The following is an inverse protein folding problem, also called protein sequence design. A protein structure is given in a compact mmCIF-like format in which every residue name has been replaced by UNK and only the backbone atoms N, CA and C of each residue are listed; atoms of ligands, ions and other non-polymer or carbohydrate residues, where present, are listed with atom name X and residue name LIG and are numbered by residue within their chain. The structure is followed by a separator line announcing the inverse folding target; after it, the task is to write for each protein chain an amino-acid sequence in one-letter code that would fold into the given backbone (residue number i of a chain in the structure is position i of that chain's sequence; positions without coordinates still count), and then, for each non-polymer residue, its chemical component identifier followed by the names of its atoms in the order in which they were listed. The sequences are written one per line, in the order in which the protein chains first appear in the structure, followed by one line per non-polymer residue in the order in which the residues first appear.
data_IF_867130498703
#
_entry.id   IF_867130498703
#
_cell.length_a   1.000
_cell.length_b   1.000
_cell.length_c   1.000
_cell.angle_alpha   90.00
_cell.angle_beta   90.00
_cell.angle_gamma   90.00
#
_symmetry.space_group_name_H-M   'P 1'
#
loop_
_entity.id
_entity.type
_entity.pdbx_description
1 polymer ?
#
# COMPACT_ATOMS: atom_id res chain seq x y z
N UNK A 1 7.01 -5.04 -46.99
CA UNK A 1 7.98 -4.58 -45.95
C UNK A 1 7.46 -3.28 -45.45
N UNK A 2 8.07 -2.93 -44.87
CA UNK A 2 8.29 -1.50 -44.17
C UNK A 2 9.20 -1.19 -42.98
N UNK A 3 10.02 -1.12 -44.06
CA UNK A 3 11.69 -0.78 -43.34
C UNK A 3 11.80 0.24 -43.08
N UNK A 4 11.17 1.43 -43.26
CA UNK A 4 11.42 2.23 -42.38
C UNK A 4 11.12 2.74 -40.96
N UNK A 5 9.95 1.93 -41.26
CA UNK A 5 9.50 2.00 -39.65
C UNK A 5 9.80 1.38 -38.08
N UNK A 6 11.33 0.12 -38.75
CA UNK A 6 12.31 -0.25 -38.06
C UNK A 6 13.60 0.03 -38.09
N UNK A 7 13.82 1.19 -38.71
CA UNK A 7 14.82 1.82 -38.87
C UNK A 7 15.70 1.56 -37.34
N UNK A 8 15.32 2.33 -36.40
CA UNK A 8 15.64 2.53 -35.34
C UNK A 8 15.63 1.24 -34.55
N UNK A 9 15.14 -0.30 -34.82
CA UNK A 9 14.88 -1.43 -33.75
C UNK A 9 15.98 -2.27 -34.48
N UNK A 10 16.35 -3.13 -33.70
CA UNK A 10 17.66 -4.05 -34.07
C UNK A 10 16.87 -5.51 -33.61
N UNK A 11 16.29 -6.43 -34.61
CA UNK A 11 15.42 -7.69 -33.72
C UNK A 11 16.92 -7.89 -33.28
N UNK A 12 16.80 -8.79 -32.61
CA UNK A 12 17.88 -9.85 -31.83
C UNK A 12 17.78 -11.11 -32.26
N UNK A 13 18.70 -12.27 -32.08
CA UNK A 13 18.20 -13.65 -32.52
C UNK A 13 17.33 -14.25 -31.71
N UNK A 14 16.34 -14.75 -32.52
CA UNK A 14 15.54 -15.31 -31.37
C UNK A 14 15.71 -16.52 -30.54
N UNK A 15 15.59 -16.82 -29.23
CA UNK A 15 15.59 -17.89 -28.63
C UNK A 15 14.45 -18.87 -28.86
N UNK A 16 13.87 -18.43 -29.15
CA UNK A 16 12.28 -19.83 -29.65
C UNK A 16 11.72 -19.02 -31.17
N UNK A 17 11.29 -19.65 -32.20
CA UNK A 17 10.48 -18.97 -33.20
C UNK A 17 9.79 -17.81 -33.23
N UNK A 18 9.07 -18.35 -32.67
CA UNK A 18 7.82 -17.13 -32.32
C UNK A 18 8.47 -15.87 -30.82
N UNK A 19 9.43 -15.95 -30.66
CA UNK A 19 9.95 -14.91 -29.49
C UNK A 19 10.48 -13.58 -30.60
N UNK A 20 9.59 -13.01 -29.62
CA UNK A 20 10.29 -11.18 -29.89
C UNK A 20 10.80 -10.72 -28.97
N UNK A 21 11.99 -10.13 -30.11
CA UNK A 21 13.08 -9.40 -28.85
C UNK A 21 13.31 -8.24 -29.29
N UNK A 22 13.36 -6.91 -29.21
CA UNK A 22 13.60 -5.76 -29.64
C UNK A 22 14.74 -5.21 -29.00
N UNK A 23 15.64 -4.62 -29.62
CA UNK A 23 16.77 -3.66 -28.36
C UNK A 23 16.78 -2.43 -29.37
N UNK A 24 16.93 -1.35 -28.58
CA UNK A 24 17.04 -0.41 -29.09
C UNK A 24 18.60 0.29 -29.10
N UNK A 25 18.62 1.56 -29.60
CA UNK A 25 20.00 2.17 -29.49
C UNK A 25 20.47 2.68 -28.65
N UNK A 26 19.53 3.07 -27.60
CA UNK A 26 19.82 3.72 -26.08
C UNK A 26 20.15 1.90 -25.10
N UNK A 27 19.92 1.09 -25.60
CA UNK A 27 20.62 0.08 -24.41
C UNK A 27 18.72 -0.51 -24.05
N UNK A 28 17.61 0.07 -24.24
CA UNK A 28 16.30 -0.43 -23.85
C UNK A 28 15.85 -1.55 -24.74
N UNK A 29 15.21 -2.33 -24.48
CA UNK A 29 14.74 -3.83 -24.43
C UNK A 29 13.31 -4.26 -24.59
N UNK A 30 12.80 -4.39 -25.06
CA UNK A 30 11.35 -5.07 -25.18
C UNK A 30 11.14 -6.36 -25.71
N UNK A 31 10.52 -7.51 -25.01
CA UNK A 31 11.00 -8.82 -25.07
C UNK A 31 9.76 -9.79 -24.63
N UNK A 32 9.13 -10.77 -25.69
CA UNK A 32 8.03 -11.36 -25.04
C UNK A 32 8.80 -13.03 -25.67
N UNK A 33 8.87 -13.96 -24.26
CA UNK A 33 9.55 -15.17 -24.36
C UNK A 33 8.34 -16.38 -24.19
N UNK A 34 7.89 -17.16 -25.42
CA UNK A 34 6.77 -17.90 -25.17
C UNK A 34 7.34 -19.02 -24.45
N UNK A 35 8.97 -19.45 -24.41
CA UNK A 35 9.34 -20.87 -23.61
C UNK A 35 9.17 -20.28 -21.92
N UNK A 36 9.11 -19.16 -21.66
CA UNK A 36 9.25 -18.51 -20.13
C UNK A 36 8.10 -18.09 -20.14
N UNK A 37 7.44 -17.36 -21.02
CA UNK A 37 5.84 -17.11 -20.71
C UNK A 37 6.24 -15.48 -20.19
N UNK A 38 7.24 -15.14 -20.39
CA UNK A 38 7.54 -13.83 -19.91
C UNK A 38 8.10 -12.01 -20.88
N UNK A 39 7.45 -11.42 -20.26
CA UNK A 39 7.09 -10.44 -21.52
C UNK A 39 7.91 -8.71 -20.20
N UNK A 40 9.17 -8.70 -21.16
CA UNK A 40 10.04 -7.64 -19.87
C UNK A 40 10.25 -6.83 -21.00
N UNK A 41 9.86 -4.95 -20.55
CA UNK A 41 10.40 -3.71 -20.84
C UNK A 41 11.67 -3.50 -19.74
N UNK A 42 12.82 -3.21 -20.51
CA UNK A 42 13.78 -2.64 -19.07
C UNK A 42 14.75 -1.70 -20.11
N UNK A 43 15.28 -0.92 -19.11
CA UNK A 43 16.22 -0.15 -19.72
C UNK A 43 15.92 1.44 -20.36
N UNK A 44 14.34 1.43 -19.89
CA UNK A 44 13.94 2.45 -20.42
C UNK A 44 13.94 3.59 -18.96
N UNK A 45 13.65 4.63 -19.66
CA UNK A 45 14.11 5.97 -19.07
C UNK A 45 12.85 6.23 -18.23
N UNK A 46 11.66 6.47 -18.72
CA UNK A 46 10.69 6.64 -18.80
C UNK A 46 9.53 5.75 -19.47
N UNK A 47 8.69 5.58 -18.76
CA UNK A 47 7.49 4.70 -19.13
C UNK A 47 5.93 5.46 -18.75
N UNK A 48 5.07 5.50 -19.49
CA UNK A 48 3.99 6.37 -19.26
C UNK A 48 2.95 5.42 -19.56
N UNK A 49 1.90 5.16 -19.07
CA UNK A 49 0.61 4.09 -19.27
C UNK A 49 -0.69 5.21 -19.60
N UNK A 50 -1.29 5.51 -20.28
CA UNK A 50 -2.53 6.33 -20.53
C UNK A 50 -3.51 5.73 -21.05
N UNK A 51 -4.64 5.39 -20.92
CA UNK A 51 -5.82 5.00 -20.66
C UNK A 51 -7.02 6.10 -20.82
N UNK A 52 -8.03 5.72 -21.58
CA UNK A 52 -9.18 7.18 -21.85
C UNK A 52 -10.28 6.32 -20.48
N UNK A 53 -10.50 5.12 -20.03
CA UNK A 53 -11.11 4.32 -19.57
C UNK A 53 -10.85 3.87 -17.87
N UNK A 54 -10.12 2.61 -18.70
CA UNK A 54 -9.56 1.76 -17.31
C UNK A 54 -8.01 1.16 -17.67
N UNK A 55 -6.85 0.71 -16.75
CA UNK A 55 -6.08 0.14 -17.43
C UNK A 55 -6.37 -1.33 -16.13
N UNK A 56 -6.56 -2.12 -16.12
CA UNK A 56 -6.76 -3.68 -15.17
C UNK A 56 -5.36 -4.07 -14.95
N UNK A 57 -4.65 -5.24 -14.09
CA UNK A 57 -3.42 -5.49 -13.58
C UNK A 57 -4.06 -6.77 -12.99
N UNK A 58 -4.10 -8.11 -13.37
CA UNK A 58 -4.87 -9.06 -12.78
C UNK A 58 -3.45 -10.30 -12.51
N UNK A 59 -3.31 -10.57 -11.29
CA UNK A 59 -2.55 -11.47 -11.47
C UNK A 59 -2.38 -11.85 -10.07
N UNK A 60 -2.05 -12.95 -10.03
CA UNK A 60 -1.59 -13.36 -8.55
C UNK A 60 -0.62 -12.51 -7.32
N UNK A 61 0.42 -11.70 -7.84
CA UNK A 61 1.46 -11.01 -7.29
C UNK A 61 1.56 -9.96 -7.68
N UNK A 62 1.39 -8.41 -7.09
CA UNK A 62 2.26 -7.38 -7.89
C UNK A 62 3.35 -7.09 -7.19
N UNK A 63 4.28 -6.70 -7.70
CA UNK A 63 5.05 -5.63 -6.74
C UNK A 63 5.53 -4.71 -7.83
N UNK A 64 5.79 -3.38 -6.85
CA UNK A 64 5.84 -2.21 -7.20
C UNK A 64 7.07 -1.50 -6.35
N UNK A 65 8.07 -1.45 -7.00
CA UNK A 65 9.41 -1.04 -5.89
C UNK A 65 9.82 0.35 -6.63
N UNK A 66 9.83 1.21 -5.58
CA UNK A 66 10.20 2.79 -6.27
C UNK A 66 10.84 3.22 -5.32
N UNK A 67 12.29 4.07 -5.50
CA UNK A 67 13.11 4.07 -4.77
C UNK A 67 12.76 5.71 -3.91
N UNK A 68 11.69 6.46 -4.44
CA UNK A 68 10.98 7.28 -3.45
C UNK A 68 9.99 7.45 -3.29
N UNK A 69 8.85 7.34 -3.85
CA UNK A 69 7.71 7.50 -3.60
C UNK A 69 6.55 6.64 -4.38
N UNK A 70 5.82 6.26 -4.02
CA UNK A 70 4.48 5.89 -4.84
C UNK A 70 3.28 6.76 -4.69
N UNK A 71 2.88 7.76 -5.79
CA UNK A 71 1.73 8.58 -5.93
C UNK A 71 0.45 8.10 -6.01
N UNK A 72 -0.46 7.95 -5.21
CA UNK A 72 -2.03 7.75 -5.92
C UNK A 72 -2.66 8.61 -5.89
N UNK A 73 -3.04 9.44 -7.21
CA UNK A 73 -3.73 10.66 -6.80
C UNK A 73 -5.18 10.10 -7.39
N UNK A 74 -6.36 9.82 -6.51
CA UNK A 74 -7.28 9.55 -6.36
C UNK A 74 -8.21 10.28 -5.41
N UNK A 75 -9.52 10.33 -5.81
CA UNK A 75 -10.39 10.36 -4.34
C UNK A 75 -10.38 9.31 -3.45
N UNK A 76 -10.52 8.09 -4.23
CA UNK A 76 -10.39 7.23 -3.32
C UNK A 76 -9.82 5.93 -3.49
N UNK A 77 -9.16 5.31 -2.84
CA UNK A 77 -8.28 3.98 -2.56
C UNK A 77 -8.64 2.82 -1.70
N UNK A 78 -9.04 2.03 -2.77
CA UNK A 78 -9.91 0.64 -1.59
C UNK A 78 -9.00 -0.53 -1.63
N UNK A 79 -8.23 -1.07 -0.76
CA UNK A 79 -8.09 -1.73 -0.23
C UNK A 79 -9.01 -2.95 0.31
N UNK A 80 -9.55 -3.92 -0.35
CA UNK A 80 -10.50 -4.98 -0.25
C UNK A 80 -10.48 -6.10 1.03
N UNK A 81 -8.90 -6.19 1.44
CA UNK A 81 -8.83 -7.65 2.53
C UNK A 81 -8.06 -7.12 3.41
N UNK A 82 -6.94 -6.72 3.06
CA UNK A 82 -5.63 -6.22 3.91
C UNK A 82 -4.54 -5.17 3.79
N UNK A 83 -4.53 -4.36 4.38
CA UNK A 83 -2.99 -3.44 4.09
C UNK A 83 -2.58 -3.28 5.44
N UNK A 84 -1.35 -4.11 5.00
CA UNK A 84 0.08 -3.67 5.80
C UNK A 84 0.75 -2.23 5.37
N UNK A 85 1.46 -1.40 6.43
CA UNK A 85 1.84 -0.65 6.07
C UNK A 85 2.97 -0.22 7.64
N UNK A 86 4.18 0.18 7.10
CA UNK A 86 4.87 0.15 7.99
C UNK A 86 4.90 1.22 9.02
N UNK A 87 4.18 2.28 8.60
CA UNK A 87 4.23 3.53 9.24
C UNK A 87 2.41 4.44 8.29
N UNK A 88 1.67 4.77 9.09
CA UNK A 88 0.75 5.34 8.14
C UNK A 88 0.30 6.94 9.02
N UNK A 89 -0.11 7.98 8.40
CA UNK A 89 -0.21 9.25 8.61
C UNK A 89 -1.49 9.71 8.13
N UNK A 90 -2.48 9.94 8.33
CA UNK A 90 -3.60 10.46 8.11
C UNK A 90 -4.04 11.95 8.02
N UNK A 91 -4.01 13.16 7.42
CA UNK A 91 -3.74 14.35 7.63
C UNK A 91 -5.11 15.07 8.07
N UNK A 92 -6.00 14.32 7.86
CA UNK A 92 -7.60 15.01 7.99
C UNK A 92 -8.14 13.98 8.76
N UNK A 93 -8.18 13.14 8.64
CA UNK A 93 -9.07 13.20 9.80
C UNK A 93 -9.96 11.38 9.03
N UNK A 94 -9.92 9.97 9.81
CA UNK A 94 -10.80 9.45 8.94
C UNK A 94 -11.70 8.30 10.15
N UNK A 95 -12.10 7.35 9.63
CA UNK A 95 -13.02 6.68 10.64
C UNK A 95 -12.50 4.65 10.68
N UNK A 96 -12.73 4.68 11.93
CA UNK A 96 -11.96 3.27 12.33
C UNK A 96 -13.53 2.30 12.73
N UNK A 97 -13.77 0.92 11.98
CA UNK A 97 -14.87 0.64 12.20
C UNK A 97 -13.77 -0.88 12.57
N UNK A 98 -14.20 -1.71 13.75
CA UNK A 98 -14.64 -2.98 13.78
C UNK A 98 -13.26 -2.70 15.50
N UNK A 99 -12.61 -3.97 15.65
CA UNK A 99 -12.11 -3.78 16.75
C UNK A 99 -10.67 -3.32 16.71
N UNK A 100 -9.83 -2.34 17.20
CA UNK A 100 -8.55 -1.60 16.82
C UNK A 100 -7.61 -2.22 18.14
N UNK A 101 -6.24 -2.83 17.69
CA UNK A 101 -5.96 -3.39 19.01
C UNK A 101 -4.19 -3.07 18.84
N UNK A 102 -3.56 -2.01 19.81
CA UNK A 102 -2.36 -1.43 19.98
C UNK A 102 -1.53 -2.38 20.63
N UNK A 103 -0.39 -3.05 20.34
CA UNK A 103 0.49 -3.12 21.02
C UNK A 103 1.69 -2.92 20.39
N UNK A 104 2.90 -2.76 21.74
CA UNK A 104 4.02 -2.00 21.73
C UNK A 104 4.31 -0.54 21.60
N UNK A 105 5.74 -0.25 22.52
CA UNK A 105 4.97 1.46 22.14
C UNK A 105 3.60 2.18 22.48
N UNK A 106 3.41 3.09 22.57
CA UNK A 106 2.50 3.69 23.09
C UNK A 106 1.02 4.66 22.38
N UNK A 107 -0.10 4.65 22.46
CA UNK A 107 -1.05 5.35 21.47
C UNK A 107 -1.32 6.80 22.28
N UNK A 108 -1.04 7.86 21.86
CA UNK A 108 -1.27 8.91 22.15
C UNK A 108 -1.87 9.66 21.32
N UNK A 109 -3.31 10.33 22.35
CA UNK A 109 -3.62 11.65 21.53
C UNK A 109 -3.65 12.64 22.48
N UNK A 110 -3.20 14.37 22.06
CA UNK A 110 -3.06 15.33 22.22
C UNK A 110 -2.37 15.47 23.39
N UNK A 111 -1.18 14.29 22.93
CA UNK A 111 -0.17 14.84 24.44
C UNK A 111 -0.83 13.80 25.26
N UNK A 112 -1.95 13.13 25.71
CA UNK A 112 -1.92 11.78 26.20
C UNK A 112 -1.70 10.58 26.09
N UNK A 113 -0.77 9.79 27.16
CA UNK A 113 -0.73 8.31 26.10
C UNK A 113 -1.92 7.69 26.82
N UNK A 114 -2.34 7.00 26.13
CA UNK A 114 -3.77 6.63 26.45
C UNK A 114 -4.02 4.98 26.97
N UNK A 115 -2.73 4.82 27.24
CA UNK A 115 -2.57 2.93 27.56
C UNK A 115 -2.29 3.19 28.93
N UNK A 116 -1.65 4.46 29.52
CA UNK A 116 -0.96 4.19 31.16
C UNK A 116 -1.60 5.62 31.78
N UNK A 117 -2.50 6.47 31.34
CA UNK A 117 -2.84 7.66 31.41
C UNK A 117 -3.68 7.96 33.25
N UNK A 118 -3.42 8.74 33.70
CA UNK A 118 -4.39 8.48 34.84
C UNK A 118 -5.09 10.17 35.11
N UNK A 119 -5.77 9.78 35.68
CA UNK A 119 -7.13 11.47 35.89
C UNK A 119 -6.40 11.90 37.59
N UNK A 120 -6.46 13.05 37.19
CA UNK A 120 -6.28 13.53 38.75
C UNK A 120 -7.49 14.13 39.36
N UNK A 121 -7.29 14.15 40.65
CA UNK A 121 -8.19 14.96 41.13
C UNK A 121 -9.28 13.69 41.73
N UNK A 122 -9.38 12.35 41.13
CA UNK A 122 -9.75 11.22 41.44
C UNK A 122 -9.87 10.90 42.84
N UNK A 123 -10.98 9.87 43.78
CA UNK A 123 -11.07 9.77 44.96
C UNK A 123 -10.44 8.65 45.07
N UNK A 124 -9.71 7.67 45.49
CA UNK A 124 -9.33 6.17 45.70
C UNK A 124 -10.87 5.56 46.22
N UNK A 125 -10.92 4.87 46.03
CA UNK A 125 -12.34 4.34 47.08
C UNK A 125 -12.93 3.01 46.00
N UNK A 126 -14.50 2.81 45.99
CA UNK A 126 -14.69 2.14 45.22
C UNK A 126 -15.25 2.08 43.53
N UNK A 127 -15.00 3.71 43.16
CA UNK A 127 -15.43 4.64 42.22
C UNK A 127 -14.64 4.04 41.37
N UNK A 128 -15.37 3.29 39.96
CA UNK A 128 -14.19 3.62 38.61
C UNK A 128 -14.21 4.84 38.08
N UNK A 129 -13.07 5.58 37.10
CA UNK A 129 -13.42 6.60 37.24
C UNK A 129 -14.23 6.24 35.40
N UNK A 130 -14.09 7.40 35.08
CA UNK A 130 -15.41 7.31 34.07
C UNK A 130 -14.91 6.50 32.84
N UNK A 131 -13.26 7.00 32.43
CA UNK A 131 -12.67 6.83 31.59
C UNK A 131 -12.32 4.80 30.91
N UNK A 132 -12.79 4.16 31.93
CA UNK A 132 -12.48 3.42 31.76
C UNK A 132 -13.49 2.12 32.10
N UNK A 133 -14.50 2.30 32.27
CA UNK A 133 -15.36 1.42 32.78
C UNK A 133 -15.70 0.41 32.21
N UNK A 134 -15.41 -0.15 32.26
CA UNK A 134 -15.79 -1.48 31.36
C UNK A 134 -16.39 -2.25 32.92
N UNK A 135 -16.56 -1.91 32.81
CA UNK A 135 -16.96 -3.15 33.70
C UNK A 135 -17.20 -2.79 34.69
N UNK A 136 -17.60 -2.56 35.24
CA UNK A 136 -17.72 -2.95 35.60
C UNK A 136 -18.90 -3.61 36.38
N UNK A 137 -18.83 -3.75 36.59
CA UNK A 137 -19.77 -4.23 36.63
C UNK A 137 -20.18 -4.12 37.38
N UNK A 138 -20.29 -3.78 37.78
CA UNK A 138 -20.86 -3.49 38.18
C UNK A 138 -20.67 -3.22 39.48
N UNK A 139 -20.84 -3.16 39.75
CA UNK A 139 -20.44 -3.17 40.64
C UNK A 139 -20.72 -2.08 41.33
N UNK A 140 -20.53 -1.83 41.12
CA UNK A 140 -20.37 -1.21 41.89
C UNK A 140 -21.08 -0.36 42.51
N UNK A 141 -21.37 -0.17 42.56
CA UNK A 141 -22.28 0.12 43.11
C UNK A 141 -21.84 0.68 43.88
N UNK A 142 -22.13 0.36 44.82
CA UNK A 142 -22.01 0.84 45.33
C UNK A 142 -21.43 1.49 46.29
N UNK A 143 -21.31 2.16 46.08
CA UNK A 143 -20.71 2.02 46.40
C UNK A 143 -21.00 3.17 47.05
N UNK A 144 -21.41 3.47 47.51
CA UNK A 144 -21.57 4.31 47.48
C UNK A 144 -21.27 5.10 47.87
#
# INVERSE_FOLDING_TARGET
MLPAVFSDIHPAPARAPDAVHLTFPDGAVMEYDPDTGALTARGIKTAQIQASESVAVTTRVVLVTASERITLDTPEVICTQHLRARTLSITKGGMMQGTLTHSGGSLTSNGVTLDNHRHGGVKGGGDLSGGRAHDVSGDAPSHR
#
